data_IF_897194685957
#
_entry.id   IF_897194685957
#
_cell.length_a   1.000
_cell.length_b   1.000
_cell.length_c   1.000
_cell.angle_alpha   90.00
_cell.angle_beta   90.00
_cell.angle_gamma   90.00
#
_symmetry.space_group_name_H-M   'P 1'
#
loop_
_entity.id
_entity.type
_entity.pdbx_description
1 polymer ?
#
# COMPACT_ATOMS: atom_id res chain seq x y z
N UNK A 1 -5.86 56.81 47.35
CA UNK A 1 -6.40 55.72 46.63
C UNK A 1 -5.69 55.15 45.89
N UNK A 2 -5.02 53.64 45.39
CA UNK A 2 -4.50 53.26 44.47
C UNK A 2 -5.30 52.03 44.27
N UNK A 3 -5.29 52.37 42.80
CA UNK A 3 -5.84 51.48 41.93
C UNK A 3 -5.19 50.02 41.42
N UNK A 4 -5.12 48.91 42.15
CA UNK A 4 -4.47 47.80 40.98
C UNK A 4 -5.15 47.57 40.41
N UNK A 5 -4.56 47.33 39.32
CA UNK A 5 -5.31 47.42 37.78
C UNK A 5 -4.47 45.68 37.65
N UNK A 6 -5.23 44.86 37.90
CA UNK A 6 -5.05 43.20 37.50
C UNK A 6 -5.14 42.78 36.35
N UNK A 7 -4.67 42.63 35.29
CA UNK A 7 -3.85 42.38 34.46
C UNK A 7 -4.01 41.09 33.66
N UNK A 8 -5.47 40.89 33.53
CA UNK A 8 -5.68 39.05 33.14
C UNK A 8 -4.70 38.74 31.79
N UNK A 9 -3.86 38.31 31.54
CA UNK A 9 -3.30 37.41 30.53
C UNK A 9 -4.12 36.44 30.30
N UNK A 10 -5.01 36.38 29.27
CA UNK A 10 -5.50 35.27 28.68
C UNK A 10 -4.60 34.76 27.44
N UNK A 11 -4.33 33.62 27.94
CA UNK A 11 -3.49 32.43 27.17
C UNK A 11 -4.55 31.72 26.34
N UNK A 12 -4.60 32.85 25.03
CA UNK A 12 -4.71 31.97 23.50
C UNK A 12 -4.52 30.94 23.32
N UNK A 13 -4.37 29.15 23.55
CA UNK A 13 -4.51 28.21 22.87
C UNK A 13 -4.52 28.61 21.40
N UNK A 14 -3.76 28.72 20.61
CA UNK A 14 -3.73 28.43 19.08
C UNK A 14 -3.83 26.97 19.05
N UNK A 15 -5.03 26.49 18.65
CA UNK A 15 -5.12 24.87 18.63
C UNK A 15 -5.10 24.91 16.56
N UNK A 16 -4.01 24.48 16.36
CA UNK A 16 -2.90 24.32 15.11
C UNK A 16 -4.11 22.64 14.64
N UNK A 17 -5.20 22.93 14.35
CA UNK A 17 -6.05 21.63 13.24
C UNK A 17 -4.56 21.34 12.26
N UNK A 18 -3.63 19.88 12.72
CA UNK A 18 -3.37 19.56 11.26
C UNK A 18 -4.54 18.80 10.65
N UNK A 19 -4.51 19.69 9.11
CA UNK A 19 -4.98 18.95 8.09
C UNK A 19 -4.85 17.72 7.88
N UNK A 20 -4.52 16.50 8.07
CA UNK A 20 -4.52 15.37 7.65
C UNK A 20 -4.97 15.32 6.09
N UNK A 21 -3.76 15.52 5.11
CA UNK A 21 -4.43 15.35 3.73
C UNK A 21 -4.33 14.10 3.52
N UNK A 22 -5.30 13.33 3.31
CA UNK A 22 -5.08 12.10 2.77
C UNK A 22 -5.77 11.68 1.38
N UNK A 23 -5.17 10.89 1.09
CA UNK A 23 -5.29 10.79 -0.97
C UNK A 23 -5.99 8.75 -0.58
N UNK A 24 -6.32 8.71 -1.21
CA UNK A 24 -6.83 6.82 -1.70
C UNK A 24 -6.05 6.94 -2.71
N UNK A 25 -6.05 5.01 -2.56
CA UNK A 25 -4.72 4.23 -3.95
C UNK A 25 -6.01 3.51 -4.37
N UNK A 26 -6.28 3.27 -5.07
CA UNK A 26 -6.58 1.96 -5.64
C UNK A 26 -5.80 1.71 -6.75
N UNK A 27 -5.50 0.05 -6.41
CA UNK A 27 -4.84 -1.11 -6.39
C UNK A 27 -6.00 -1.83 -7.43
N UNK A 28 -5.88 -1.90 -9.07
CA UNK A 28 -6.37 -2.85 -9.99
C UNK A 28 -5.65 -4.29 -10.25
N UNK A 29 -5.88 -5.30 -9.49
CA UNK A 29 -4.96 -6.61 -9.76
C UNK A 29 -5.77 -7.33 -10.92
N UNK A 30 -5.61 -7.50 -11.86
CA UNK A 30 -5.80 -8.53 -13.17
C UNK A 30 -4.59 -9.71 -13.32
N UNK A 31 -5.51 -10.21 -14.05
CA UNK A 31 -4.86 -12.16 -14.54
C UNK A 31 -5.32 -12.92 -13.22
N UNK A 32 -5.62 -13.09 -12.53
CA UNK A 32 -6.28 -13.14 -11.43
C UNK A 32 -6.45 -15.06 -12.38
N UNK A 33 -6.11 -16.05 -11.89
CA UNK A 33 -5.81 -17.35 -12.64
C UNK A 33 -6.56 -18.01 -12.50
N UNK A 34 -7.70 -18.28 -11.12
CA UNK A 34 -8.79 -18.89 -10.67
C UNK A 34 -9.57 -18.17 -9.45
N UNK A 35 -10.48 -18.70 -9.05
CA UNK A 35 -11.53 -18.16 -8.11
C UNK A 35 -11.55 -18.91 -6.49
N UNK A 36 -10.72 -19.61 -6.72
CA UNK A 36 -9.57 -20.23 -5.63
C UNK A 36 -8.60 -19.46 -5.00
N UNK A 37 -8.93 -19.51 -3.38
CA UNK A 37 -7.80 -18.60 -2.93
C UNK A 37 -8.55 -17.10 -2.34
N UNK A 38 -7.53 -16.17 -2.44
CA UNK A 38 -7.74 -15.04 -1.96
C UNK A 38 -6.65 -14.32 -2.78
N UNK A 39 -6.94 -12.90 -2.78
CA UNK A 39 -5.62 -12.00 -3.59
C UNK A 39 -5.03 -11.29 -2.25
N UNK A 40 -3.83 -11.69 -2.07
CA UNK A 40 -3.18 -10.46 -1.52
C UNK A 40 -2.54 -9.11 -2.03
N UNK A 41 -2.40 -7.88 -1.44
CA UNK A 41 -2.01 -6.94 -1.45
C UNK A 41 -1.12 -6.23 -0.55
N UNK A 42 0.15 -5.73 -0.77
CA UNK A 42 0.86 -5.47 0.28
C UNK A 42 1.85 -4.43 -0.35
N UNK A 43 1.34 -3.30 0.60
CA UNK A 43 1.96 -1.53 0.33
C UNK A 43 3.33 -1.65 0.70
N UNK A 44 4.41 -0.79 0.19
CA UNK A 44 5.17 -0.71 1.18
C UNK A 44 5.53 0.92 0.88
N UNK A 45 6.39 1.79 1.87
CA UNK A 45 6.61 2.86 1.61
C UNK A 45 8.43 2.95 2.45
N UNK A 46 8.95 1.78 1.94
CA UNK A 46 10.28 2.10 2.58
C UNK A 46 11.17 1.05 1.54
N UNK A 47 12.38 1.40 0.99
CA UNK A 47 13.31 0.69 0.16
C UNK A 47 14.11 -0.26 0.51
N UNK A 48 14.36 0.05 1.31
CA UNK A 48 15.42 -0.97 2.54
C UNK A 48 14.43 -2.24 2.69
N UNK A 49 13.25 -2.12 2.90
CA UNK A 49 12.61 -3.20 3.34
C UNK A 49 12.06 -3.84 2.29
N UNK A 50 11.75 -3.58 1.60
CA UNK A 50 10.76 -4.05 0.21
C UNK A 50 11.22 -4.97 -0.44
N UNK A 51 10.86 -6.18 -0.93
CA UNK A 51 9.44 -6.50 -0.37
C UNK A 51 9.24 -7.29 0.64
N UNK A 52 10.30 -7.17 1.75
CA UNK A 52 10.26 -8.24 2.86
C UNK A 52 9.46 -8.28 3.42
N UNK A 53 8.34 -9.60 3.63
CA UNK A 53 7.44 -9.84 4.22
C UNK A 53 7.45 -9.17 5.93
N UNK A 54 6.16 -8.88 6.36
CA UNK A 54 6.23 -7.93 8.01
C UNK A 54 6.94 -6.97 7.99
N UNK A 55 7.35 -6.31 7.14
CA UNK A 55 7.79 -4.67 6.65
C UNK A 55 6.70 -3.93 5.53
N UNK A 56 5.18 -4.57 5.88
CA UNK A 56 4.06 -3.80 4.83
C UNK A 56 4.04 -2.48 5.91
N UNK A 57 3.54 -1.39 4.92
CA UNK A 57 3.10 0.10 4.84
C UNK A 57 1.36 -0.84 5.51
N UNK A 58 0.95 -1.31 4.58
CA UNK A 58 -0.69 -1.62 4.92
C UNK A 58 -0.48 -3.01 3.86
N UNK A 59 -1.72 -4.17 4.15
CA UNK A 59 -1.34 -5.16 3.77
C UNK A 59 -3.27 -5.32 3.70
N UNK A 60 -3.99 -6.47 2.76
CA UNK A 60 -5.15 -6.77 2.72
C UNK A 60 -5.18 -7.93 2.09
N UNK A 61 -6.02 -9.04 2.26
CA UNK A 61 -6.70 -10.02 1.36
C UNK A 61 -8.10 -10.51 0.89
N UNK A 62 -8.44 -10.49 -0.14
CA UNK A 62 -9.40 -10.19 -0.81
C UNK A 62 -10.02 -11.84 -1.56
N UNK A 63 -11.12 -11.91 -1.20
CA UNK A 63 -12.40 -12.84 -1.87
C UNK A 63 -11.93 -12.85 -3.35
N UNK A 64 -12.15 -13.93 -3.89
CA UNK A 64 -11.69 -13.49 -5.86
C UNK A 64 -13.30 -13.72 -5.97
N UNK A 65 -13.68 -12.92 -7.14
CA UNK A 65 -14.86 -12.82 -7.42
C UNK A 65 -14.95 -12.14 -8.54
N UNK A 66 -13.84 -12.33 -9.05
CA UNK A 66 -14.07 -12.17 -10.85
C UNK A 66 -11.89 -12.05 -11.05
N UNK A 67 -11.76 -12.46 -12.74
CA UNK A 67 -10.42 -12.37 -13.26
C UNK A 67 -9.54 -10.86 -12.77
N UNK A 68 -10.55 -9.84 -12.50
CA UNK A 68 -10.04 -8.64 -11.97
C UNK A 68 -10.02 -7.97 -10.90
N UNK A 69 -9.70 -7.89 -9.40
CA UNK A 69 -10.38 -7.06 -8.71
C UNK A 69 -9.71 -5.64 -8.35
N UNK A 70 -10.66 -4.67 -8.10
CA UNK A 70 -9.91 -3.36 -7.38
C UNK A 70 -10.07 -3.16 -5.47
N UNK A 71 -9.08 -2.77 -5.33
CA UNK A 71 -9.06 -2.20 -3.61
C UNK A 71 -8.39 -1.29 -3.30
N UNK A 72 -9.41 -0.48 -2.76
CA UNK A 72 -9.05 1.51 -2.16
C UNK A 72 -8.38 1.19 -0.89
N UNK A 73 -6.74 1.47 -0.71
CA UNK A 73 -6.31 1.98 0.73
C UNK A 73 -7.04 3.59 0.51
N UNK A 74 -7.73 3.46 1.49
CA UNK A 74 -8.17 4.95 2.13
C UNK A 74 -7.07 5.85 2.71
N UNK A 75 -7.12 6.71 3.19
CA UNK A 75 -6.13 7.61 4.20
C UNK A 75 -4.72 7.60 3.86
N UNK A 76 -4.09 7.31 2.91
CA UNK A 76 -2.92 6.90 2.30
C UNK A 76 -1.99 8.63 2.35
N UNK A 77 -1.09 8.58 2.92
CA UNK A 77 -0.68 9.93 3.22
C UNK A 77 0.36 9.78 1.81
N UNK A 78 0.79 11.13 1.46
CA UNK A 78 1.58 11.89 -0.04
C UNK A 78 2.84 10.84 0.43
N UNK A 79 3.01 10.69 -1.02
CA UNK A 79 4.59 10.22 -0.67
C UNK A 79 4.70 8.78 -1.80
N UNK A 80 6.00 8.61 -1.87
CA UNK A 80 6.75 7.12 -2.60
C UNK A 80 6.13 5.49 -1.80
N UNK A 81 5.18 5.13 -2.95
CA UNK A 81 5.15 3.49 -2.34
C UNK A 81 5.56 2.34 -3.80
N UNK A 82 5.38 1.34 -3.07
CA UNK A 82 5.63 0.28 -4.15
C UNK A 82 4.30 -0.61 -3.75
N UNK A 83 4.11 -1.81 -4.44
CA UNK A 83 3.29 -2.29 -4.03
C UNK A 83 3.52 -4.01 -4.81
N UNK A 84 2.99 -4.99 -4.17
CA UNK A 84 3.14 -6.49 -4.08
C UNK A 84 1.97 -7.23 -4.33
N UNK A 85 1.18 -8.00 -5.22
CA UNK A 85 0.01 -9.15 -5.52
C UNK A 85 0.49 -10.17 -5.48
N UNK A 86 0.19 -10.98 -4.87
CA UNK A 86 0.49 -12.32 -5.04
C UNK A 86 -1.32 -13.12 -4.98
N UNK A 87 -1.78 -14.38 -6.09
CA UNK A 87 -3.11 -15.05 -5.54
C UNK A 87 -2.45 -16.26 -4.48
N UNK A 88 -2.41 -15.84 -3.64
CA UNK A 88 -3.02 -17.43 -2.29
C UNK A 88 -3.84 -18.26 -2.53
N UNK A 89 -3.07 -19.37 -3.66
CA UNK A 89 -4.51 -20.71 -3.98
C UNK A 89 -4.85 -21.32 -2.99
N UNK A 90 -3.85 -21.84 -1.85
CA UNK A 90 -4.42 -22.34 -0.87
C UNK A 90 -4.81 -21.69 0.19
N UNK A 91 -5.12 -20.22 0.66
CA UNK A 91 -5.19 -19.72 1.11
C UNK A 91 -3.97 -19.95 2.96
N UNK A 92 -2.89 -20.22 2.21
CA UNK A 92 -1.76 -20.50 3.24
C UNK A 92 -1.44 -18.96 4.12
N UNK A 93 -2.02 -17.56 3.20
CA UNK A 93 -1.22 -16.64 3.68
C UNK A 93 0.18 -15.89 3.23
N UNK A 94 1.00 -16.83 2.66
CA UNK A 94 1.89 -16.98 1.52
C UNK A 94 2.54 -16.98 0.14
N UNK A 95 3.27 -16.04 -0.66
CA UNK A 95 3.64 -16.54 -1.56
C UNK A 95 4.51 -17.80 -1.81
N UNK A 96 3.64 -19.00 -2.08
CA UNK A 96 4.67 -20.44 -2.29
C UNK A 96 5.36 -20.24 -3.23
N UNK A 97 6.68 -20.73 -3.13
CA UNK A 97 7.57 -20.69 -3.70
C UNK A 97 8.37 -22.45 -3.69
N UNK A 98 8.86 -23.03 -5.07
CA UNK A 98 9.75 -23.99 -5.28
C UNK A 98 10.73 -24.08 -5.95
N UNK A 99 11.84 -24.30 -5.21
CA UNK A 99 13.39 -24.11 -5.29
C UNK A 99 13.81 -22.39 -5.61
N UNK A 100 13.11 -21.51 -4.89
CA UNK A 100 13.19 -20.09 -4.84
C UNK A 100 12.50 -19.41 -6.05
N UNK A 101 11.97 -20.20 -6.71
CA UNK A 101 10.52 -19.42 -7.94
C UNK A 101 9.27 -19.34 -7.11
N UNK A 102 8.62 -18.79 -7.11
CA UNK A 102 7.14 -18.33 -7.08
C UNK A 102 6.65 -19.29 -7.69
N UNK A 103 5.81 -20.31 -6.99
CA UNK A 103 4.39 -21.03 -7.42
C UNK A 103 3.37 -20.47 -8.01
N UNK A 104 2.74 -19.69 -7.18
CA UNK A 104 1.57 -18.80 -7.43
C UNK A 104 1.83 -17.41 -8.13
N UNK A 105 0.56 -16.89 -8.65
CA UNK A 105 0.62 -16.04 -9.87
C UNK A 105 0.61 -14.78 -9.10
N UNK A 106 2.15 -13.74 -9.60
CA UNK A 106 2.45 -12.78 -8.10
C UNK A 106 2.65 -11.66 -9.55
N UNK A 107 2.69 -10.54 -8.73
CA UNK A 107 2.51 -9.01 -9.56
C UNK A 107 3.43 -7.86 -8.52
N UNK A 108 4.10 -6.72 -9.50
CA UNK A 108 4.92 -6.05 -9.10
C UNK A 108 3.81 -4.55 -9.10
N UNK A 109 3.78 -3.35 -8.75
CA UNK A 109 3.48 -2.02 -9.36
C UNK A 109 4.62 -1.60 -10.57
N UNK A 110 3.77 -0.74 -11.51
CA UNK A 110 4.70 -0.24 -12.69
C UNK A 110 5.15 -1.41 -13.61
N UNK A 111 4.74 -3.13 -13.23
CA UNK A 111 5.28 -3.76 -13.78
C UNK A 111 6.56 -4.33 -14.20
N UNK A 112 7.18 -4.10 -13.09
CA UNK A 112 8.54 -4.33 -12.35
C UNK A 112 8.96 -6.03 -12.56
N UNK A 113 9.54 -6.14 -12.91
CA UNK A 113 9.80 -7.62 -13.25
C UNK A 113 10.72 -8.12 -12.46
N UNK A 114 11.03 -9.01 -11.68
CA UNK A 114 12.23 -9.75 -10.81
C UNK A 114 13.09 -10.55 -12.35
N UNK A 115 14.15 -9.90 -11.70
CA UNK A 115 15.53 -10.80 -12.43
C UNK A 115 16.47 -12.07 -11.32
N UNK A 116 17.38 -12.07 -10.76
CA UNK A 116 17.76 -12.67 -9.86
C UNK A 116 17.17 -12.61 -8.21
N UNK A 117 15.43 -12.74 -8.39
CA UNK A 117 15.47 -12.01 -7.02
C UNK A 117 14.33 -11.03 -7.11
N UNK A 118 13.42 -10.26 -6.31
CA UNK A 118 12.54 -9.21 -6.08
C UNK A 118 12.90 -8.65 -6.80
N UNK A 119 11.85 -7.29 -7.64
CA UNK A 119 12.52 -6.13 -8.20
C UNK A 119 12.99 -5.22 -7.24
N UNK A 120 14.00 -3.73 -7.24
CA UNK A 120 14.10 -2.99 -6.21
C UNK A 120 13.08 -1.93 -6.68
N UNK A 121 12.87 -1.21 -5.05
CA UNK A 121 11.70 -0.60 -4.69
C UNK A 121 11.61 0.18 -6.12
N UNK A 122 12.80 1.06 -6.51
CA UNK A 122 12.81 2.17 -7.65
C UNK A 122 11.69 1.70 -8.72
N UNK A 123 11.99 0.15 -8.96
CA UNK A 123 11.12 -0.15 -10.27
C UNK A 123 9.81 -0.41 -10.10
N UNK A 124 9.42 -0.88 -8.63
CA UNK A 124 8.01 -0.87 -8.79
C UNK A 124 7.51 0.38 -8.19
N UNK A 125 8.23 1.55 -7.48
CA UNK A 125 7.64 3.22 -7.17
C UNK A 125 7.02 3.54 -8.14
N UNK A 126 5.60 4.08 -7.45
CA UNK A 126 4.81 5.39 -8.15
C UNK A 126 4.80 6.03 -6.38
N UNK A 127 3.77 7.03 -6.95
CA UNK A 127 4.02 8.40 -5.93
C UNK A 127 2.14 8.81 -5.74
N UNK A 128 2.13 8.43 -4.06
CA UNK A 128 0.53 9.25 -4.39
C UNK A 128 0.62 10.36 -3.75
N UNK A 129 -0.78 11.25 -4.59
CA UNK A 129 -0.35 13.03 -3.95
C UNK A 129 -1.76 12.98 -3.14
N UNK A 130 -1.49 13.92 -2.50
CA UNK A 130 -2.76 14.52 -1.62
C UNK A 130 -3.90 14.99 -2.25
N UNK A 131 -4.79 15.02 -1.71
CA UNK A 131 -6.42 14.89 -1.63
C UNK A 131 -7.07 14.55 -3.53
N UNK A 132 -6.08 13.22 -4.07
CA UNK A 132 -6.12 12.36 -5.02
C UNK A 132 -6.34 11.10 -5.26
N UNK A 133 -7.24 10.47 -5.74
CA UNK A 133 -6.85 9.47 -5.81
C UNK A 133 -5.95 8.88 -7.14
N UNK A 134 -5.01 8.20 -6.83
CA UNK A 134 -3.82 7.08 -7.32
C UNK A 134 -4.60 5.85 -7.90
N UNK A 135 -4.46 5.17 -9.13
CA UNK A 135 -4.95 4.40 -9.70
C UNK A 135 -3.48 3.42 -10.02
N UNK A 136 -3.22 2.39 -9.56
CA UNK A 136 -2.02 1.17 -10.08
C UNK A 136 -2.61 0.16 -9.94
N UNK A 137 -1.93 -0.07 -11.76
CA UNK A 137 -2.32 -1.49 -12.21
C UNK A 137 -1.39 -2.92 -11.83
N UNK A 138 -1.56 -3.98 -11.54
CA UNK A 138 -1.07 -5.33 -11.01
C UNK A 138 -1.36 -6.26 -11.52
N UNK A 139 -0.64 -6.22 -12.57
CA UNK A 139 -0.88 -7.48 -13.51
C UNK A 139 -0.38 -8.89 -13.36
N UNK A 140 -1.10 -9.63 -12.73
CA UNK A 140 -0.97 -11.39 -12.35
C UNK A 140 0.28 -11.97 -13.07
N UNK A 141 1.09 -12.56 -13.22
CA UNK A 141 1.81 -13.50 -13.64
C UNK A 141 2.37 -14.30 -12.50
N UNK A 142 2.48 -15.81 -13.63
CA UNK A 142 3.06 -17.54 -13.06
C UNK A 142 4.55 -17.69 -13.59
#
# INVERSE_FOLDING_TARGET
MKKNIKLTVGLVCLLFATYIHAANLDIIVSAIPSEKGKVAIALYNNPETFPKKGNEYKTTMLDITSSTIVYTFENITSGNYAAVSFHDENSNKKLDKRFGMPTEAYGFSNGAIPKLGPPKFSAAMFFVTENKTTTINIKLKK
#
